data_IF_795561386119
#
_entry.id   IF_795561386119
#
_cell.length_a   1.000
_cell.length_b   1.000
_cell.length_c   1.000
_cell.angle_alpha   90.00
_cell.angle_beta   90.00
_cell.angle_gamma   90.00
#
_symmetry.space_group_name_H-M   'P 1'
#
loop_
_entity.id
_entity.type
_entity.pdbx_description
1 polymer ?
#
# COMPACT_ATOMS: atom_id res chain seq x y z
N UNK A 1 -30.94 -38.22 -17.49
CA UNK A 1 -30.68 -36.94 -17.86
C UNK A 1 -29.28 -36.55 -16.93
N UNK A 2 -27.79 -36.57 -16.76
CA UNK A 2 -26.80 -36.88 -16.17
C UNK A 2 -26.44 -35.52 -15.15
N UNK A 3 -26.52 -35.80 -13.66
CA UNK A 3 -26.58 -34.61 -12.93
C UNK A 3 -25.05 -34.57 -13.06
N UNK A 4 -24.96 -33.37 -13.34
CA UNK A 4 -23.07 -32.69 -13.28
C UNK A 4 -22.61 -32.57 -11.76
N UNK A 5 -21.92 -33.59 -11.18
CA UNK A 5 -20.99 -33.19 -9.59
C UNK A 5 -19.50 -32.33 -10.24
N UNK A 6 -20.18 -30.89 -9.98
CA UNK A 6 -18.92 -30.13 -9.73
C UNK A 6 -17.67 -30.37 -8.90
N UNK A 7 -16.66 -31.14 -9.40
CA UNK A 7 -15.54 -31.60 -8.85
C UNK A 7 -14.99 -29.92 -8.84
N UNK A 8 -14.64 -29.47 -7.58
CA UNK A 8 -13.60 -28.34 -7.20
C UNK A 8 -12.30 -28.76 -7.45
N UNK A 9 -11.81 -28.58 -8.42
CA UNK A 9 -10.15 -28.43 -8.66
C UNK A 9 -9.42 -28.51 -7.68
N UNK A 10 -8.55 -29.19 -7.08
CA UNK A 10 -7.20 -28.87 -6.35
C UNK A 10 -6.93 -27.54 -6.06
N UNK A 11 -7.03 -26.30 -5.33
CA UNK A 11 -6.53 -24.92 -5.59
C UNK A 11 -4.94 -25.76 -6.11
N UNK A 12 -4.73 -25.11 -7.49
CA UNK A 12 -3.32 -24.95 -7.76
C UNK A 12 -2.37 -24.18 -6.74
N UNK A 13 -1.15 -24.63 -5.74
CA UNK A 13 -0.83 -23.95 -5.05
C UNK A 13 0.13 -22.94 -5.60
N UNK A 14 0.14 -22.98 -7.35
CA UNK A 14 1.25 -21.92 -7.76
C UNK A 14 0.88 -20.18 -7.53
N UNK A 15 -0.02 -20.32 -7.15
CA UNK A 15 -0.39 -18.50 -6.51
C UNK A 15 0.52 -18.05 -4.89
N UNK A 16 1.24 -19.40 -4.58
CA UNK A 16 1.69 -18.69 -3.19
C UNK A 16 3.26 -18.10 -3.15
N UNK A 17 4.27 -18.37 -4.56
CA UNK A 17 5.36 -17.56 -4.90
C UNK A 17 4.96 -16.50 -5.82
N UNK A 18 4.32 -15.12 -5.54
CA UNK A 18 4.04 -14.16 -6.34
C UNK A 18 4.67 -12.90 -5.82
N UNK A 19 5.73 -12.13 -6.39
CA UNK A 19 6.24 -10.87 -5.68
C UNK A 19 5.14 -9.76 -6.18
N UNK A 20 4.51 -9.29 -4.97
CA UNK A 20 3.89 -7.89 -5.41
C UNK A 20 4.43 -6.69 -5.21
N UNK A 21 5.08 -5.91 -6.05
CA UNK A 21 5.70 -4.65 -6.16
C UNK A 21 4.45 -3.79 -5.86
N UNK A 22 3.94 -3.19 -4.22
CA UNK A 22 3.23 -2.19 -4.07
C UNK A 22 3.60 -1.04 -3.27
N UNK A 23 3.32 0.27 -3.60
CA UNK A 23 3.41 1.40 -2.30
C UNK A 23 2.38 0.73 -1.68
N UNK A 24 2.32 1.55 -0.46
CA UNK A 24 1.12 1.20 1.03
C UNK A 24 -0.02 2.80 0.23
N UNK A 25 0.55 3.30 -0.79
CA UNK A 25 -0.66 4.45 -1.52
C UNK A 25 -1.24 3.43 -2.53
N UNK A 26 -0.86 2.58 -3.23
CA UNK A 26 -1.68 1.40 -3.91
C UNK A 26 -2.77 0.78 -3.13
N UNK A 27 -2.23 0.85 -1.99
CA UNK A 27 -3.84 -0.26 -1.67
C UNK A 27 -4.82 1.15 -0.93
N UNK A 28 -4.78 2.33 -1.01
CA UNK A 28 -5.79 2.98 -0.90
C UNK A 28 -6.60 3.57 -1.60
N UNK A 29 -8.48 3.75 -1.93
CA UNK A 29 -8.72 4.18 -2.72
C UNK A 29 -8.90 5.18 -3.10
N UNK A 30 -8.74 5.28 -4.92
CA UNK A 30 -9.06 6.34 -5.12
C UNK A 30 -9.39 7.59 -4.61
N UNK A 31 -11.12 7.30 -4.29
CA UNK A 31 -11.87 8.18 -3.59
C UNK A 31 -12.03 8.27 -2.59
N UNK A 32 -11.33 7.49 -1.67
CA UNK A 32 -11.15 7.45 -0.62
C UNK A 32 -10.65 8.79 0.50
N UNK A 33 -11.32 8.94 1.33
CA UNK A 33 -11.26 10.22 2.19
C UNK A 33 -9.85 11.22 2.36
N UNK A 34 -8.73 9.95 2.78
CA UNK A 34 -7.89 10.46 3.14
C UNK A 34 -6.51 11.02 2.25
N UNK A 35 -6.90 10.44 1.11
CA UNK A 35 -6.21 11.29 -0.27
C UNK A 35 -6.85 12.76 -0.66
N UNK A 36 -8.09 13.11 -0.11
CA UNK A 36 -8.44 14.45 -0.61
C UNK A 36 -8.04 15.37 0.57
N UNK A 37 -7.81 14.64 1.94
CA UNK A 37 -7.05 15.52 3.20
C UNK A 37 -5.85 15.85 3.14
N UNK A 38 -4.83 14.53 2.13
CA UNK A 38 -3.42 15.01 1.35
C UNK A 38 -3.19 15.46 1.15
N UNK A 39 -4.29 16.26 -0.20
CA UNK A 39 -4.45 16.86 -1.43
C UNK A 39 -4.80 18.40 -0.64
N UNK A 40 -5.09 18.35 0.56
CA UNK A 40 -5.78 19.55 0.80
C UNK A 40 -4.63 20.21 2.10
N UNK A 41 -3.88 19.28 2.54
CA UNK A 41 -2.89 20.03 3.43
C UNK A 41 -1.47 20.02 2.70
N UNK A 42 -0.59 21.05 3.11
CA UNK A 42 1.01 21.50 2.71
C UNK A 42 1.92 21.29 4.39
N UNK A 43 2.11 20.16 4.17
CA UNK A 43 3.11 19.84 5.09
C UNK A 43 4.67 20.72 5.25
N UNK A 44 5.19 21.40 3.90
CA UNK A 44 6.32 21.04 3.50
C UNK A 44 7.09 22.48 4.75
N UNK A 45 5.97 23.26 5.32
CA UNK A 45 6.37 23.99 5.93
C UNK A 45 6.95 24.06 7.56
N UNK A 46 6.79 22.26 7.89
CA UNK A 46 7.51 21.80 9.16
C UNK A 46 9.29 21.06 9.35
N UNK A 47 9.39 21.11 8.03
CA UNK A 47 10.68 21.05 7.37
C UNK A 47 11.62 21.89 8.39
N UNK A 48 11.66 23.59 7.60
CA UNK A 48 12.73 24.56 8.16
C UNK A 48 12.03 24.39 9.44
N UNK A 49 11.02 23.99 9.96
CA UNK A 49 10.93 24.48 11.61
C UNK A 49 12.01 23.34 12.52
N UNK A 50 11.97 21.59 12.34
CA UNK A 50 12.34 20.74 13.02
C UNK A 50 13.90 20.57 12.40
N UNK A 51 14.25 21.17 11.42
CA UNK A 51 15.85 21.09 10.49
C UNK A 51 16.88 20.67 11.74
N UNK A 52 16.91 21.77 12.39
CA UNK A 52 17.80 21.73 13.66
C UNK A 52 17.89 20.39 14.71
N UNK A 53 17.01 19.69 14.33
CA UNK A 53 16.80 18.56 15.54
C UNK A 53 17.31 17.26 14.98
N UNK A 54 17.39 17.18 13.85
CA UNK A 54 17.92 15.78 12.61
C UNK A 54 19.35 15.97 13.26
N UNK A 55 20.04 14.76 12.81
CA UNK A 55 21.53 14.49 13.03
C UNK A 55 21.89 15.05 11.50
N UNK A 56 23.22 15.59 11.08
CA UNK A 56 23.51 15.88 9.82
C UNK A 56 24.05 14.38 9.44
N UNK A 57 24.74 13.99 10.42
CA UNK A 57 25.29 12.37 9.59
C UNK A 57 24.29 11.45 9.97
N UNK A 58 22.86 11.28 10.27
CA UNK A 58 21.82 10.76 10.18
C UNK A 58 22.37 9.71 11.58
N UNK A 59 21.57 7.87 11.27
CA UNK A 59 21.62 7.37 12.22
C UNK A 59 23.11 6.33 11.92
N UNK A 60 23.82 6.49 13.15
CA UNK A 60 25.03 5.67 13.11
C UNK A 60 25.26 3.92 12.68
#
# INVERSE_FOLDING_TARGET
MQGVIAMMSKNNTNGRNQFAMLTIDDLVPQDHLVRKIDAALDFEFIYPIVEATYSDLGRP
#
